data_IF_431459117436
#
_entry.id   IF_431459117436
#
_cell.length_a   1.000
_cell.length_b   1.000
_cell.length_c   1.000
_cell.angle_alpha   90.00
_cell.angle_beta   90.00
_cell.angle_gamma   90.00
#
_symmetry.space_group_name_H-M   'P 1'
#
loop_
_entity.id
_entity.type
_entity.pdbx_description
1 polymer ?
#
# COMPACT_ATOMS: atom_id res chain seq x y z
N UNK A 1 -5.44 -37.37 21.66
CA UNK A 1 -6.06 -36.95 20.50
C UNK A 1 -7.64 -35.73 20.64
N UNK A 2 -6.88 -34.93 20.96
CA UNK A 2 -7.79 -33.64 21.38
C UNK A 2 -7.98 -33.24 19.92
N UNK A 3 -9.62 -33.28 19.70
CA UNK A 3 -10.46 -33.27 18.71
C UNK A 3 -10.44 -31.51 18.45
N UNK A 4 -9.78 -30.88 17.82
CA UNK A 4 -9.98 -29.16 17.35
C UNK A 4 -11.17 -29.15 16.85
N UNK A 5 -11.75 -28.34 17.62
CA UNK A 5 -13.65 -27.63 17.43
C UNK A 5 -13.35 -26.94 16.10
N UNK A 6 -13.82 -27.44 15.46
CA UNK A 6 -14.08 -26.35 13.72
C UNK A 6 -15.37 -25.54 14.56
N UNK A 7 -14.74 -24.09 14.45
CA UNK A 7 -15.46 -22.76 14.71
C UNK A 7 -17.47 -23.24 13.71
N UNK A 8 -18.10 -23.21 14.36
CA UNK A 8 -19.03 -23.22 13.50
C UNK A 8 -19.06 -21.98 12.16
N UNK A 9 -20.07 -22.26 11.48
CA UNK A 9 -20.22 -22.10 10.29
C UNK A 9 -21.31 -20.33 10.78
N UNK A 10 -21.03 -19.42 10.70
CA UNK A 10 -21.31 -18.13 10.78
C UNK A 10 -20.77 -17.27 11.68
N UNK A 11 -19.59 -17.13 11.35
CA UNK A 11 -18.19 -16.60 12.10
C UNK A 11 -17.41 -15.82 11.48
N UNK A 12 -17.60 -16.33 9.96
CA UNK A 12 -16.72 -15.87 9.01
C UNK A 12 -17.01 -14.51 8.09
N UNK A 13 -16.62 -13.44 8.01
CA UNK A 13 -17.49 -12.23 7.31
C UNK A 13 -15.56 -11.82 6.33
N UNK A 14 -15.91 -10.75 5.26
CA UNK A 14 -15.10 -10.47 4.74
C UNK A 14 -13.95 -9.69 5.45
N UNK A 15 -14.10 -8.83 6.73
CA UNK A 15 -13.30 -8.29 7.44
C UNK A 15 -12.36 -8.97 8.06
N UNK A 16 -12.52 -10.31 8.67
CA UNK A 16 -11.79 -11.35 9.40
C UNK A 16 -10.67 -11.62 8.42
N UNK A 17 -11.27 -12.27 6.85
CA UNK A 17 -10.70 -12.89 6.30
C UNK A 17 -9.41 -11.73 5.95
N UNK A 18 -9.92 -11.07 5.04
CA UNK A 18 -8.95 -9.91 5.11
C UNK A 18 -7.74 -9.83 6.11
N UNK A 19 -8.21 -9.73 7.61
CA UNK A 19 -7.52 -9.48 8.58
C UNK A 19 -6.52 -10.57 8.44
N UNK A 20 -6.90 -11.65 8.91
CA UNK A 20 -6.13 -13.16 9.02
C UNK A 20 -5.13 -12.89 7.58
N UNK A 21 -5.42 -12.16 6.32
CA UNK A 21 -4.57 -12.73 5.11
C UNK A 21 -3.38 -11.33 5.05
N UNK A 22 -3.87 -10.35 5.78
CA UNK A 22 -2.70 -9.10 6.33
C UNK A 22 -1.72 -9.53 7.24
N UNK A 23 -2.25 -10.62 8.62
CA UNK A 23 -1.16 -10.73 9.31
C UNK A 23 -0.40 -11.96 8.84
N UNK A 24 -1.26 -12.98 7.72
CA UNK A 24 -0.07 -13.76 7.02
C UNK A 24 0.68 -13.64 6.26
N UNK A 25 0.10 -12.24 5.34
CA UNK A 25 0.66 -11.72 4.45
C UNK A 25 2.35 -11.24 4.81
N UNK A 26 2.23 -10.35 5.85
CA UNK A 26 3.11 -9.90 6.97
C UNK A 26 4.32 -10.83 7.02
N UNK A 27 4.03 -12.33 7.68
CA UNK A 27 4.90 -13.24 7.99
C UNK A 27 5.68 -13.77 6.72
N UNK A 28 4.68 -14.07 5.62
CA UNK A 28 5.33 -15.00 4.47
C UNK A 28 5.35 -14.07 3.25
N UNK A 29 5.29 -13.05 3.38
CA UNK A 29 5.64 -12.73 1.70
C UNK A 29 3.74 -12.21 0.57
N UNK A 30 3.00 -11.64 0.47
CA UNK A 30 2.19 -11.94 -0.64
C UNK A 30 1.97 -13.31 -1.75
N UNK A 31 3.59 -13.55 -2.00
CA UNK A 31 3.83 -14.19 -3.20
C UNK A 31 3.45 -15.85 -2.51
N UNK A 32 3.81 -16.24 -1.44
CA UNK A 32 3.58 -17.06 -0.76
C UNK A 32 2.69 -17.48 -0.01
N UNK A 33 1.77 -16.36 0.10
CA UNK A 33 -0.03 -17.14 0.34
C UNK A 33 -0.60 -17.90 -0.12
N UNK A 34 -1.35 -18.21 0.31
CA UNK A 34 -1.98 -19.61 -0.36
C UNK A 34 -3.12 -19.41 0.09
N UNK A 35 -4.75 -20.12 -0.80
CA UNK A 35 -5.87 -19.85 -0.39
C UNK A 35 -6.20 -21.35 1.07
N UNK A 36 -5.39 -22.45 0.71
CA UNK A 36 -5.47 -23.09 1.87
C UNK A 36 -4.81 -22.82 3.07
N UNK A 37 -3.71 -22.07 3.23
CA UNK A 37 -2.73 -21.79 4.36
C UNK A 37 -4.17 -20.87 5.26
N UNK A 38 -4.55 -19.98 4.07
CA UNK A 38 -5.87 -18.39 4.72
C UNK A 38 -6.65 -19.16 5.06
N UNK A 39 -7.36 -20.46 4.97
CA UNK A 39 -8.04 -21.41 4.84
C UNK A 39 -7.99 -21.94 6.73
N UNK A 40 -6.70 -22.74 6.89
CA UNK A 40 -6.16 -23.02 8.00
C UNK A 40 -6.05 -21.79 8.74
N UNK A 41 -5.41 -20.75 8.79
CA UNK A 41 -5.19 -19.69 9.92
C UNK A 41 -6.70 -19.16 10.08
N UNK A 42 -7.34 -19.38 9.32
CA UNK A 42 -9.00 -18.89 9.41
C UNK A 42 -9.72 -19.91 10.60
N UNK A 43 -9.12 -21.24 10.24
CA UNK A 43 -9.96 -22.30 11.03
C UNK A 43 -11.49 -22.72 10.24
N UNK A 44 -11.24 -22.20 9.19
CA UNK A 44 -12.42 -22.35 8.07
C UNK A 44 -12.44 -23.58 7.06
N UNK A 45 -13.45 -23.94 6.13
CA UNK A 45 -13.05 -25.28 5.28
C UNK A 45 -12.52 -23.34 3.72
N UNK A 46 -12.04 -24.17 3.13
CA UNK A 46 -11.41 -23.53 1.54
C UNK A 46 -12.71 -22.80 1.11
N UNK A 47 -13.89 -23.42 0.53
CA UNK A 47 -15.04 -23.41 0.14
C UNK A 47 -15.68 -22.19 0.62
N UNK A 48 -15.54 -22.31 2.34
CA UNK A 48 -16.28 -21.00 2.92
C UNK A 48 -14.93 -19.85 2.58
N UNK A 49 -14.11 -19.94 2.70
CA UNK A 49 -12.98 -18.75 2.27
C UNK A 49 -13.14 -18.33 0.39
N UNK A 50 -13.90 -18.93 -0.17
CA UNK A 50 -13.56 -18.78 -1.45
C UNK A 50 -14.96 -17.64 -2.08
N UNK A 51 -16.51 -17.98 -0.97
CA UNK A 51 -17.28 -17.04 -0.48
C UNK A 51 -16.73 -15.88 -0.33
N UNK A 52 -16.05 -15.11 0.40
CA UNK A 52 -15.84 -14.64 0.54
C UNK A 52 -15.23 -13.43 -0.47
N UNK A 53 -14.18 -14.14 -0.85
CA UNK A 53 -13.28 -13.82 -2.21
C UNK A 53 -12.79 -14.62 -3.03
N UNK A 54 -13.15 -14.37 -4.12
CA UNK A 54 -13.13 -15.25 -5.05
C UNK A 54 -11.89 -15.55 -5.95
N UNK A 55 -11.22 -16.20 -5.47
CA UNK A 55 -9.44 -16.44 -5.64
C UNK A 55 -8.56 -15.42 -4.92
N UNK A 56 -7.25 -16.10 -5.04
CA UNK A 56 -6.15 -15.16 -4.33
C UNK A 56 -5.50 -13.90 -5.19
N UNK A 57 -6.13 -13.29 -6.61
CA UNK A 57 -6.32 -12.19 -6.61
C UNK A 57 -7.05 -11.28 -5.70
N UNK A 58 -8.10 -11.92 -6.32
CA UNK A 58 -9.18 -11.14 -5.37
C UNK A 58 -9.08 -10.94 -3.82
N UNK A 59 -8.06 -12.04 -3.58
CA UNK A 59 -7.59 -11.86 -1.99
C UNK A 59 -6.33 -10.96 -1.74
N UNK A 60 -6.03 -10.40 -2.93
CA UNK A 60 -4.54 -9.87 -2.33
C UNK A 60 -5.13 -8.52 -2.89
N UNK A 61 -5.60 -8.21 -3.94
CA UNK A 61 -6.20 -6.85 -4.31
C UNK A 61 -7.15 -6.14 -3.05
N UNK A 62 -7.81 -6.73 -2.16
CA UNK A 62 -8.22 -6.41 -0.87
C UNK A 62 -7.30 -5.73 0.66
N UNK A 63 -6.39 -6.84 0.42
CA UNK A 63 -5.49 -7.05 0.42
C UNK A 63 -4.48 -5.37 0.94
N UNK A 64 -4.21 -5.24 -0.41
CA UNK A 64 -3.58 -4.10 -0.79
C UNK A 64 -4.41 -3.15 -0.07
N UNK A 65 -5.84 -3.00 -0.67
CA UNK A 65 -6.77 -2.18 0.04
C UNK A 65 -6.69 -1.69 1.53
N UNK A 66 -6.59 -2.74 1.93
CA UNK A 66 -6.60 -2.56 3.75
C UNK A 66 -4.91 -2.50 4.11
N UNK A 67 -4.14 -2.67 3.60
CA UNK A 67 -2.61 -1.76 3.56
C UNK A 67 -2.50 -0.29 3.71
N UNK A 68 -3.35 0.19 2.67
CA UNK A 68 -3.65 1.31 2.15
C UNK A 68 -4.73 2.21 3.15
N UNK A 69 -5.18 1.56 3.99
CA UNK A 69 -5.97 2.19 5.03
C UNK A 69 -4.84 2.87 6.65
N UNK A 70 -4.05 1.77 6.61
CA UNK A 70 -3.25 2.17 7.31
C UNK A 70 -2.51 3.33 7.45
N UNK A 71 -2.47 4.25 6.42
CA UNK A 71 -1.39 5.39 5.84
C UNK A 71 -2.31 6.35 6.28
N UNK A 72 -1.57 7.02 7.31
CA UNK A 72 -1.60 8.40 8.44
C UNK A 72 -2.06 9.26 6.70
N UNK A 73 -3.14 10.19 7.13
CA UNK A 73 -3.44 11.34 5.80
C UNK A 73 -2.70 12.78 6.60
N UNK A 74 -1.98 13.37 6.03
CA UNK A 74 -0.73 14.61 6.93
C UNK A 74 -2.16 15.82 6.74
N UNK A 75 -2.21 16.47 7.85
CA UNK A 75 -3.32 16.95 8.26
C UNK A 75 -2.84 18.81 8.70
N UNK A 76 -1.18 19.29 8.56
CA UNK A 76 -0.86 20.50 9.13
C UNK A 76 0.87 20.47 8.42
N UNK A 77 0.91 22.04 8.01
CA UNK A 77 2.01 22.39 7.26
C UNK A 77 1.73 22.75 5.80
N UNK A 78 2.71 22.97 5.29
CA UNK A 78 2.82 23.32 3.62
C UNK A 78 2.47 22.18 2.99
N UNK A 79 2.14 22.30 1.55
CA UNK A 79 2.22 21.73 0.87
C UNK A 79 3.32 20.42 0.68
N UNK A 80 4.28 20.66 0.88
CA UNK A 80 5.42 19.89 0.37
C UNK A 80 6.20 19.42 1.80
N UNK A 81 5.61 19.66 2.96
CA UNK A 81 5.75 19.04 4.06
C UNK A 81 4.72 18.28 4.09
N UNK A 82 3.73 18.05 4.27
CA UNK A 82 2.58 16.88 3.85
C UNK A 82 2.76 15.89 2.75
N UNK A 83 3.12 16.79 1.39
CA UNK A 83 3.33 15.52 0.85
C UNK A 83 4.54 14.59 1.07
N UNK A 84 5.81 15.10 1.31
CA UNK A 84 6.68 14.37 2.51
C UNK A 84 6.56 13.35 3.39
N UNK A 85 5.67 13.92 4.29
CA UNK A 85 5.20 12.88 5.48
C UNK A 85 4.34 11.99 4.92
N UNK A 86 3.34 11.65 3.69
CA UNK A 86 2.70 11.20 3.12
C UNK A 86 3.35 10.39 2.26
N UNK A 87 4.05 10.29 1.82
CA UNK A 87 5.14 9.37 1.07
C UNK A 87 5.78 8.59 2.08
N UNK A 88 6.27 9.33 3.06
CA UNK A 88 6.89 8.89 3.89
C UNK A 88 6.26 7.90 4.57
N UNK A 89 5.02 7.84 4.82
CA UNK A 89 4.17 6.85 5.76
C UNK A 89 3.97 5.54 4.61
N UNK A 90 3.25 6.37 3.54
CA UNK A 90 3.12 4.72 2.74
C UNK A 90 4.16 3.94 2.51
N UNK A 91 5.44 4.43 2.39
CA UNK A 91 6.49 4.01 2.21
C UNK A 91 6.78 3.04 3.07
N UNK A 92 6.65 2.86 4.79
CA UNK A 92 6.68 2.40 5.81
C UNK A 92 5.67 1.30 5.99
N UNK A 93 4.79 2.18 5.40
CA UNK A 93 2.82 0.81 5.73
C UNK A 93 3.46 -0.45 4.71
N UNK A 94 3.88 0.11 3.72
CA UNK A 94 3.69 -0.99 2.49
C UNK A 94 4.48 -1.75 2.69
N UNK A 95 6.12 -1.52 3.22
CA UNK A 95 7.49 -2.18 3.44
C UNK A 95 6.58 -3.07 4.85
N UNK A 96 5.98 -3.13 5.26
CA UNK A 96 5.51 -3.58 6.88
C UNK A 96 4.78 -5.15 6.05
N UNK A 97 4.67 -5.10 4.62
CA UNK A 97 3.41 -6.25 4.01
C UNK A 97 4.60 -6.67 2.64
N UNK A 98 5.41 -7.59 2.67
CA UNK A 98 6.29 -7.80 1.31
C UNK A 98 5.37 -8.37 0.36
N UNK A 99 5.96 -7.53 -1.05
CA UNK A 99 5.27 -7.86 -2.03
C UNK A 99 4.13 -6.78 -2.71
N UNK A 100 3.56 -6.03 -1.89
CA UNK A 100 2.05 -5.46 -2.00
C UNK A 100 2.56 -4.73 -2.75
N UNK A 101 4.06 -3.88 -2.88
CA UNK A 101 4.08 -3.15 -3.86
C UNK A 101 3.57 -3.62 -5.82
N UNK A 102 4.22 -4.62 -5.25
CA UNK A 102 4.09 -5.65 -6.84
C UNK A 102 2.26 -5.68 -7.26
N UNK A 103 1.23 -5.89 -6.05
CA UNK A 103 -0.36 -5.70 -6.20
C UNK A 103 -0.52 -4.37 -6.52
N UNK A 104 -0.24 -3.33 -5.97
CA UNK A 104 -0.43 -2.36 -6.40
C UNK A 104 -0.20 -1.84 -7.91
N UNK A 105 1.06 -2.09 -8.17
CA UNK A 105 1.49 -1.92 -9.54
C UNK A 105 0.63 -2.92 -10.48
N UNK A 106 0.23 -3.82 -10.40
CA UNK A 106 -0.24 -4.87 -11.38
C UNK A 106 -2.33 -4.68 -11.11
N UNK A 107 -2.72 -4.09 -10.33
CA UNK A 107 -4.48 -3.90 -10.02
C UNK A 107 -4.46 -2.77 -10.14
N UNK A 108 -5.62 -2.06 -11.20
CA UNK A 108 -5.96 -0.76 -11.69
C UNK A 108 -6.34 -0.43 -10.36
N UNK A 109 -5.85 -0.24 -9.13
CA UNK A 109 -6.20 0.32 -8.06
C UNK A 109 -7.98 0.18 -7.24
N UNK A 110 -8.23 0.04 -6.03
CA UNK A 110 -9.34 0.16 -5.06
C UNK A 110 -9.50 1.92 -5.05
N UNK A 111 -10.85 1.31 -3.77
CA UNK A 111 -10.93 3.36 -3.70
C UNK A 111 -10.01 3.35 -2.75
N UNK A 112 -9.27 2.64 -2.13
CA UNK A 112 -8.27 3.45 -1.00
C UNK A 112 -7.11 4.28 -1.84
N UNK A 113 -6.48 3.28 -3.04
CA UNK A 113 -5.38 3.93 -4.06
C UNK A 113 -6.10 5.28 -4.63
N UNK A 114 -6.94 5.27 -4.93
CA UNK A 114 -7.74 5.96 -5.77
C UNK A 114 -7.97 7.35 -4.92
N UNK A 115 -8.04 6.96 -3.20
CA UNK A 115 -8.29 7.69 -2.25
C UNK A 115 -6.53 8.84 -2.34
N UNK A 116 -5.67 8.06 -1.64
CA UNK A 116 -4.35 8.50 -1.88
C UNK A 116 -3.94 9.24 -3.36
N UNK A 117 -4.26 8.83 -4.29
CA UNK A 117 -3.56 9.55 -5.51
C UNK A 117 -4.38 11.09 -5.91
N UNK A 118 -5.50 10.84 -5.31
CA UNK A 118 -6.42 12.59 -4.76
C UNK A 118 -5.72 12.78 -3.82
N UNK A 119 -5.19 12.99 -3.10
CA UNK A 119 -4.83 13.35 -1.86
C UNK A 119 -3.22 14.10 -2.39
N UNK A 120 -2.35 12.96 -2.87
CA UNK A 120 -0.74 13.50 -3.62
C UNK A 120 -1.39 14.75 -4.36
N UNK A 121 -2.29 14.12 -5.68
CA UNK A 121 -2.48 15.58 -6.34
C UNK A 121 -3.19 16.79 -5.92
N UNK A 122 -4.09 16.94 -4.77
CA UNK A 122 -4.14 18.24 -3.96
C UNK A 122 -2.95 18.68 -4.08
N UNK A 123 -2.39 18.37 -3.34
CA UNK A 123 -1.26 19.14 -2.37
C UNK A 123 -0.23 19.53 -3.55
N UNK A 124 -0.08 18.59 -4.51
CA UNK A 124 0.67 19.33 -5.59
C UNK A 124 0.23 20.17 -6.35
N UNK A 125 -1.46 20.43 -6.45
CA UNK A 125 -2.06 21.86 -6.96
C UNK A 125 -1.75 22.77 -6.07
N UNK A 126 -1.57 22.93 -4.99
CA UNK A 126 -1.38 23.70 -4.02
C UNK A 126 0.10 24.21 -4.47
N UNK A 127 0.79 23.48 -4.87
CA UNK A 127 2.62 24.31 -5.76
C UNK A 127 2.21 25.32 -6.42
N UNK A 128 1.09 25.49 -7.18
CA UNK A 128 0.97 26.59 -8.55
C UNK A 128 1.35 26.12 -9.76
N UNK A 129 1.42 24.54 -9.89
CA UNK A 129 2.05 24.21 -11.30
C UNK A 129 1.22 23.96 -11.85
N UNK A 130 1.15 24.24 -13.33
CA UNK A 130 0.50 23.77 -14.38
C UNK A 130 -0.13 22.27 -14.34
N UNK A 131 -1.55 21.99 -14.73
CA UNK A 131 -1.70 20.48 -14.59
C UNK A 131 -0.93 18.99 -15.57
N UNK A 132 -0.03 20.13 -16.30
CA UNK A 132 0.19 19.15 -16.89
C UNK A 132 1.52 18.56 -16.09
N UNK A 133 2.70 19.38 -15.51
CA UNK A 133 3.87 19.56 -14.63
C UNK A 133 3.32 18.87 -13.20
N UNK A 134 2.15 19.43 -12.51
CA UNK A 134 1.58 18.48 -11.57
C UNK A 134 1.42 17.29 -11.96
N UNK A 135 0.73 16.59 -13.41
CA UNK A 135 0.20 15.15 -13.23
C UNK A 135 1.97 14.25 -13.29
N UNK A 136 3.21 15.48 -13.83
CA UNK A 136 4.24 14.32 -14.42
C UNK A 136 4.64 14.04 -12.87
N UNK A 137 4.74 15.46 -12.10
CA UNK A 137 5.32 15.42 -10.54
C UNK A 137 4.83 14.28 -9.85
N UNK A 138 3.76 13.80 -10.24
CA UNK A 138 2.91 13.60 -9.39
C UNK A 138 3.10 11.50 -9.99
N UNK A 139 3.28 11.28 -10.94
CA UNK A 139 4.30 9.82 -11.90
C UNK A 139 5.44 9.82 -11.30
N UNK A 140 6.58 10.81 -11.28
CA UNK A 140 7.82 10.87 -10.42
C UNK A 140 7.60 10.31 -9.14
N UNK A 141 6.62 10.82 -8.32
CA UNK A 141 6.98 10.68 -6.86
C UNK A 141 6.49 8.97 -6.46
N UNK A 142 5.03 8.90 -7.24
CA UNK A 142 4.91 7.38 -7.56
C UNK A 142 5.74 6.46 -7.89
N UNK A 143 6.64 6.80 -8.93
CA UNK A 143 7.11 5.94 -9.36
C UNK A 143 8.76 6.01 -8.45
N UNK A 144 9.30 6.54 -8.03
CA UNK A 144 10.19 6.34 -6.41
C UNK A 144 9.66 5.96 -5.25
N UNK A 145 8.11 5.84 -4.91
CA UNK A 145 7.80 5.38 -3.93
C UNK A 145 7.64 3.79 -4.50
N UNK A 146 7.12 3.28 -5.48
CA UNK A 146 6.90 1.95 -5.52
C UNK A 146 8.38 0.98 -5.97
N UNK A 147 9.51 2.13 -6.54
CA UNK A 147 10.73 1.62 -6.98
C UNK A 147 11.41 1.46 -5.74
N UNK A 148 11.10 2.22 -4.85
CA UNK A 148 12.20 1.64 -3.82
C UNK A 148 11.80 1.10 -3.05
N UNK A 149 10.76 0.59 -2.48
CA UNK A 149 9.83 -0.38 -2.34
C UNK A 149 10.77 -2.19 -2.99
N UNK A 150 10.40 -1.98 -4.24
CA UNK A 150 10.99 -2.69 -5.06
C UNK A 150 12.41 -3.20 -5.19
N UNK A 151 13.27 -1.93 -4.58
CA UNK A 151 14.80 -1.60 -5.00
C UNK A 151 15.54 -2.88 -3.43
N UNK A 152 14.56 -2.53 -2.22
CA UNK A 152 14.38 -3.08 -1.13
C UNK A 152 14.16 -4.29 -1.01
N UNK A 153 13.35 -4.83 -1.80
CA UNK A 153 12.80 -6.20 -1.45
C UNK A 153 13.53 -6.97 -2.21
N UNK A 154 14.10 -6.72 -3.10
CA UNK A 154 14.71 -7.50 -4.35
C UNK A 154 16.30 -7.04 -3.95
N UNK A 155 16.09 -6.37 -2.97
CA UNK A 155 18.14 -6.66 -2.32
C UNK A 155 18.18 -7.32 -1.33
N UNK A 156 17.03 -7.70 -0.52
CA UNK A 156 16.65 -7.96 0.99
C UNK A 156 17.08 -7.96 1.81
N UNK A 157 17.33 -5.85 1.57
CA UNK A 157 17.53 -4.95 2.51
C UNK A 157 16.98 -3.76 2.31
N UNK A 158 16.43 -3.27 3.37
CA UNK A 158 15.87 -2.05 3.89
C UNK A 158 16.75 -1.06 3.71
N UNK A 159 16.07 0.20 3.34
CA UNK A 159 17.06 1.14 3.43
C UNK A 159 16.50 1.92 4.10
N UNK A 160 17.14 2.93 4.83
CA UNK A 160 16.91 3.71 5.76
C UNK A 160 15.63 4.83 5.26
N UNK A 161 14.73 5.21 6.41
CA UNK A 161 13.85 6.11 6.35
C UNK A 161 13.99 7.82 5.77
N UNK A 162 15.37 7.40 6.27
CA UNK A 162 16.61 8.84 6.17
C UNK A 162 16.93 9.28 4.96
N UNK A 163 16.72 7.63 4.06
CA UNK A 163 17.54 7.58 2.38
C UNK A 163 16.78 7.92 1.57
N UNK A 164 15.53 7.67 1.84
CA UNK A 164 14.13 7.90 1.14
C UNK A 164 13.59 9.28 1.35
N UNK A 165 13.62 9.98 2.27
CA UNK A 165 13.28 10.98 2.73
C UNK A 165 14.03 11.98 1.94
N UNK A 166 15.57 12.12 1.75
CA UNK A 166 16.41 12.47 1.27
C UNK A 166 16.44 12.26 -0.63
N UNK A 167 15.78 11.75 -0.97
CA UNK A 167 15.58 11.33 -2.44
C UNK A 167 14.27 12.22 -2.66
N UNK A 168 12.80 11.86 -1.83
CA UNK A 168 11.87 12.64 -2.05
C UNK A 168 12.54 14.64 -1.91
N UNK A 169 12.92 14.78 -0.65
CA UNK A 169 13.43 16.36 -0.63
C UNK A 169 14.16 16.54 -2.56
N UNK A 170 14.95 15.81 -3.15
CA UNK A 170 15.52 16.32 -3.81
C UNK A 170 14.30 16.67 -5.39
N UNK A 171 13.68 15.52 -5.35
CA UNK A 171 11.95 15.51 -6.16
C UNK A 171 11.24 16.81 -6.01
N UNK A 172 11.14 17.11 -4.28
CA UNK A 172 10.24 18.17 -4.29
C UNK A 172 10.63 19.64 -4.90
N UNK A 173 12.21 19.68 -4.26
CA UNK A 173 12.94 20.98 -4.25
C UNK A 173 13.07 21.29 -5.95
N UNK A 174 12.80 20.07 -7.04
CA UNK A 174 12.59 20.40 -8.72
C UNK A 174 11.54 20.70 -8.39
N UNK A 175 10.20 20.04 -7.57
CA UNK A 175 8.83 20.62 -8.08
C UNK A 175 8.78 22.25 -7.76
N UNK A 176 9.16 22.42 -6.61
CA UNK A 176 9.13 23.88 -5.92
C UNK A 176 9.80 25.47 -6.84
N UNK A 177 11.17 24.62 -7.38
CA UNK A 177 11.54 25.38 -8.48
C UNK A 177 10.65 25.70 -9.90
N UNK A 178 10.21 25.06 -10.03
CA UNK A 178 8.76 24.56 -11.24
C UNK A 178 8.20 25.86 -11.09
N UNK A 179 7.27 25.73 -9.59
CA UNK A 179 6.45 26.44 -9.03
C UNK A 179 6.72 28.34 -9.64
N UNK A 180 8.56 28.16 -8.78
CA UNK A 180 8.70 30.22 -9.13
C UNK A 180 9.49 30.43 -10.07
N UNK A 181 9.25 29.72 -11.33
CA UNK A 181 9.65 29.99 -12.83
C UNK A 181 8.47 30.27 -13.61
N UNK A 182 7.27 30.81 -12.48
CA UNK A 182 5.95 30.89 -13.38
C UNK A 182 5.69 32.35 -13.23
#
# INVERSE_FOLDING_TARGET
MTSAERRGYGELDRTRVVACLHSLARRVGVQQVTMRELAAELGAAVPSVYYHVPGKQAALDLLAEAVLTDIPEPEAGSWDVRLTELYCAAREVMLDVPGVAGVLQTSGGGDRARRLDKVSRALLAEAGLTKGVASAAHTVLYTYLLGSISLDESRGKRQPESRFRAGLDVIIAGIKARAEHR
#
